data_IF_145955109337
#
_entry.id   IF_145955109337
#
_cell.length_a   1.000
_cell.length_b   1.000
_cell.length_c   1.000
_cell.angle_alpha   90.00
_cell.angle_beta   90.00
_cell.angle_gamma   90.00
#
_symmetry.space_group_name_H-M   'P 1'
#
loop_
_entity.id
_entity.type
_entity.pdbx_description
1 polymer ?
#
# COMPACT_ATOMS: atom_id res chain seq x y z
N UNK A 1 9.67 4.08 11.44
CA UNK A 1 8.60 5.07 11.26
C UNK A 1 8.94 6.15 10.27
N UNK A 2 7.18 5.92 9.48
CA UNK A 2 6.89 7.20 8.86
C UNK A 2 6.12 8.26 9.61
N UNK A 3 6.90 9.38 10.23
CA UNK A 3 6.34 10.38 11.42
C UNK A 3 5.17 10.98 10.02
N UNK A 4 3.21 10.87 10.29
CA UNK A 4 2.72 11.69 9.69
C UNK A 4 2.77 13.08 9.59
N UNK A 5 3.25 14.42 9.73
CA UNK A 5 3.49 15.57 10.34
C UNK A 5 2.75 16.56 9.95
N UNK A 6 1.61 17.11 9.76
CA UNK A 6 0.83 18.31 9.29
C UNK A 6 1.98 19.63 9.73
N UNK A 7 2.19 20.36 8.17
CA UNK A 7 2.40 21.81 8.84
C UNK A 7 1.74 22.45 8.33
N UNK A 8 1.75 24.05 9.13
CA UNK A 8 0.79 24.58 9.08
C UNK A 8 1.78 26.17 8.81
N UNK A 9 2.54 26.80 7.79
CA UNK A 9 3.39 28.06 7.54
C UNK A 9 2.66 29.14 8.65
N UNK A 10 3.80 29.96 9.08
CA UNK A 10 3.37 31.06 9.99
C UNK A 10 3.02 32.19 9.14
N UNK A 11 1.90 32.47 9.06
CA UNK A 11 0.80 34.00 8.65
C UNK A 11 0.16 33.42 7.17
N UNK A 12 -0.62 31.96 7.10
CA UNK A 12 -1.45 31.14 7.49
C UNK A 12 -2.85 31.80 8.07
N UNK A 13 -3.93 31.87 7.14
CA UNK A 13 -5.59 32.02 8.31
C UNK A 13 -5.49 31.02 9.41
N UNK A 14 -4.54 32.01 10.76
CA UNK A 14 -4.29 30.78 11.63
C UNK A 14 -5.23 29.99 12.75
N UNK A 15 -6.71 30.72 12.69
CA UNK A 15 -7.83 29.90 13.35
C UNK A 15 -8.09 28.81 13.04
N UNK A 16 -8.68 29.01 11.58
CA UNK A 16 -9.48 27.99 10.52
C UNK A 16 -8.26 26.71 10.44
N UNK A 17 -7.25 26.82 9.52
CA UNK A 17 -6.52 25.69 9.85
C UNK A 17 -6.03 25.02 10.53
N UNK A 18 -5.68 26.22 12.07
CA UNK A 18 -5.19 25.37 13.74
C UNK A 18 -6.57 24.20 13.99
N UNK A 19 -7.68 24.43 14.20
CA UNK A 19 -8.69 24.36 14.05
C UNK A 19 -9.17 23.14 13.42
N UNK A 20 -8.92 23.13 11.58
CA UNK A 20 -9.19 21.88 11.27
C UNK A 20 -7.76 20.93 11.70
N UNK A 21 -6.58 20.94 11.56
CA UNK A 21 -5.46 20.70 12.34
C UNK A 21 -5.56 19.90 13.62
N UNK A 22 -6.14 20.52 14.11
CA UNK A 22 -6.25 20.01 15.69
C UNK A 22 -7.59 18.92 15.67
N UNK A 23 -8.37 18.95 14.63
CA UNK A 23 -9.53 18.11 14.32
C UNK A 23 -8.81 16.57 14.33
N UNK A 24 -7.66 16.67 13.44
CA UNK A 24 -6.74 15.22 12.52
C UNK A 24 -6.04 15.05 13.24
N UNK A 25 -5.29 15.52 14.35
CA UNK A 25 -3.51 15.20 14.93
C UNK A 25 -3.93 16.35 15.98
N UNK A 26 -2.74 15.76 16.79
CA UNK A 26 -2.22 16.38 18.38
C UNK A 26 -1.33 17.59 17.69
N UNK A 27 -1.26 18.33 18.94
CA UNK A 27 0.16 19.54 18.16
C UNK A 27 1.25 19.09 18.68
N UNK A 28 2.29 19.50 18.03
CA UNK A 28 3.54 18.80 18.92
C UNK A 28 4.15 20.63 18.75
N UNK A 29 5.45 20.35 19.51
CA UNK A 29 6.36 21.61 19.33
C UNK A 29 6.29 22.02 17.84
N UNK A 30 6.27 23.38 17.52
CA UNK A 30 6.35 24.31 16.32
C UNK A 30 7.93 24.01 15.73
N UNK A 31 7.91 24.18 14.45
CA UNK A 31 9.34 23.97 13.93
C UNK A 31 9.47 25.25 13.22
N UNK A 32 11.04 25.58 12.83
CA UNK A 32 11.12 26.87 12.42
C UNK A 32 10.30 27.53 10.89
N UNK A 33 9.72 26.35 10.47
CA UNK A 33 8.49 26.78 9.32
C UNK A 33 7.71 27.10 9.30
N UNK A 34 6.99 26.96 10.71
CA UNK A 34 5.54 26.67 11.15
C UNK A 34 5.03 25.54 12.19
N UNK A 35 3.66 26.06 12.42
CA UNK A 35 3.35 25.01 13.47
C UNK A 35 2.86 23.50 12.83
N UNK A 36 3.14 22.82 13.98
CA UNK A 36 2.92 21.50 13.46
C UNK A 36 2.20 20.35 14.33
N UNK A 37 1.19 19.06 13.81
CA UNK A 37 0.33 18.56 14.13
C UNK A 37 0.64 16.83 13.79
N UNK A 38 0.97 16.17 14.33
CA UNK A 38 1.06 14.37 14.57
C UNK A 38 -0.50 14.23 13.88
N UNK A 39 -0.18 13.47 13.01
CA UNK A 39 -1.71 12.91 12.85
C UNK A 39 -2.53 11.72 13.57
N UNK A 40 -3.40 11.59 14.52
CA UNK A 40 -4.19 11.64 15.46
C UNK A 40 -5.50 11.67 14.57
N UNK A 41 -6.25 11.18 14.14
CA UNK A 41 -7.40 11.94 13.80
C UNK A 41 -8.37 11.04 14.50
N UNK A 42 -9.49 11.83 15.43
CA UNK A 42 -10.20 11.12 16.05
C UNK A 42 -11.62 11.20 15.05
N UNK A 43 -12.40 10.09 15.41
CA UNK A 43 -13.29 9.65 14.98
C UNK A 43 -14.38 11.58 14.30
N UNK A 44 -14.80 11.00 12.81
CA UNK A 44 -15.00 12.19 12.31
C UNK A 44 -16.12 11.85 11.96
N UNK A 45 -17.51 12.62 11.97
CA UNK A 45 -18.91 12.14 11.48
C UNK A 45 -18.96 12.37 9.90
N UNK A 46 -18.32 13.23 9.12
CA UNK A 46 -18.63 13.54 7.87
C UNK A 46 -17.30 14.23 7.75
N UNK A 47 -16.97 12.82 6.51
CA UNK A 47 -14.99 13.12 6.31
C UNK A 47 -15.52 13.85 4.76
N UNK A 48 -16.46 13.81 4.37
CA UNK A 48 -16.44 13.99 2.66
C UNK A 48 -16.11 15.86 2.72
N UNK A 49 -16.91 16.13 3.97
CA UNK A 49 -17.36 17.70 3.96
C UNK A 49 -15.61 18.30 4.79
N UNK A 50 -15.57 17.56 5.11
CA UNK A 50 -14.03 17.92 5.83
C UNK A 50 -13.48 18.04 5.35
N UNK A 51 -13.05 16.83 3.84
CA UNK A 51 -12.12 16.72 3.19
C UNK A 51 -11.92 18.22 1.84
N UNK A 52 -13.59 18.27 1.51
CA UNK A 52 -13.94 19.45 1.28
C UNK A 52 -13.47 20.98 1.50
N UNK A 53 -13.85 21.17 2.54
CA UNK A 53 -13.51 22.18 3.56
C UNK A 53 -11.69 22.17 3.35
N UNK A 54 -10.47 21.32 4.03
CA UNK A 54 -9.01 21.23 3.52
C UNK A 54 -8.84 21.61 1.86
N UNK A 55 -9.18 21.33 1.17
CA UNK A 55 -9.48 21.53 -0.25
C UNK A 55 -9.10 22.74 -0.88
N UNK A 56 -10.23 23.29 -0.17
CA UNK A 56 -10.29 24.76 -0.45
C UNK A 56 -9.49 25.90 0.20
N UNK A 57 -8.89 25.63 1.47
CA UNK A 57 -7.92 26.00 2.11
C UNK A 57 -6.31 25.98 1.06
N UNK A 58 -6.45 24.56 0.77
CA UNK A 58 -5.07 24.37 0.20
C UNK A 58 -4.73 24.63 -0.81
N UNK A 59 -6.04 25.10 -1.77
CA UNK A 59 -6.05 25.48 -3.06
C UNK A 59 -5.45 24.73 -4.06
N UNK A 60 -6.10 23.29 -4.00
CA UNK A 60 -5.42 22.21 -5.05
C UNK A 60 -5.64 20.77 -4.00
N UNK A 61 -4.91 19.37 -4.59
CA UNK A 61 -5.11 18.51 -4.60
C UNK A 61 -4.52 18.37 -2.52
N UNK A 62 -4.85 17.68 -1.47
CA UNK A 62 -4.37 17.42 -0.65
C UNK A 62 -3.06 16.43 -0.59
N UNK A 63 -2.34 16.61 0.40
CA UNK A 63 -0.91 15.15 0.51
C UNK A 63 -1.85 14.05 0.59
N UNK A 64 -1.71 13.02 0.17
CA UNK A 64 -2.37 11.80 0.01
C UNK A 64 -2.48 11.00 1.31
N UNK A 65 -1.18 11.29 2.36
CA UNK A 65 -1.24 10.95 3.57
C UNK A 65 -2.64 11.46 4.20
N UNK A 66 -2.39 13.26 4.22
CA UNK A 66 -3.61 13.46 4.77
C UNK A 66 -4.82 13.15 4.34
N UNK A 67 -5.49 12.85 3.62
CA UNK A 67 -6.58 12.71 2.57
C UNK A 67 -6.47 11.05 3.43
N UNK A 68 -5.59 10.13 3.15
CA UNK A 68 -5.88 8.81 4.23
C UNK A 68 -6.33 8.97 5.53
N UNK A 69 -5.40 9.53 6.13
CA UNK A 69 -5.86 9.92 7.44
C UNK A 69 -6.96 10.37 7.98
N UNK A 70 -7.71 11.51 7.00
CA UNK A 70 -9.37 11.79 7.32
C UNK A 70 -10.35 10.68 6.83
N UNK A 71 -9.81 9.92 6.32
CA UNK A 71 -10.80 9.28 5.51
C UNK A 71 -10.93 7.88 6.19
N UNK A 72 -9.42 7.28 7.07
CA UNK A 72 -9.51 6.61 7.79
C UNK A 72 -10.11 6.56 9.01
N UNK A 73 -10.17 7.59 9.48
CA UNK A 73 -10.98 8.51 10.76
C UNK A 73 -12.43 8.11 11.00
N UNK A 74 -12.76 7.97 9.83
CA UNK A 74 -14.38 7.05 9.75
C UNK A 74 -14.34 6.01 8.98
N UNK A 75 -13.88 5.32 8.83
CA UNK A 75 -13.48 4.07 8.05
C UNK A 75 -13.36 2.82 8.42
N UNK A 76 -14.11 1.98 8.85
CA UNK A 76 -14.36 0.57 8.66
C UNK A 76 -13.49 0.03 7.57
N UNK A 77 -11.88 -0.40 7.85
CA UNK A 77 -11.57 -0.99 6.39
C UNK A 77 -11.86 -2.39 6.25
N UNK A 78 -12.39 -3.08 5.41
CA UNK A 78 -12.57 -4.22 4.80
C UNK A 78 -11.23 -4.50 4.23
N UNK A 79 -10.47 -6.04 5.01
CA UNK A 79 -9.78 -6.38 4.10
C UNK A 79 -9.92 -7.94 4.05
N UNK A 80 -9.65 -8.24 2.50
CA UNK A 80 -10.16 -9.21 2.22
C UNK A 80 -8.60 -10.59 1.59
N UNK A 81 -8.75 -11.51 1.97
CA UNK A 81 -7.30 -12.62 2.20
C UNK A 81 -7.90 -13.14 0.46
N UNK A 82 -6.99 -13.04 -0.69
CA UNK A 82 -6.95 -13.84 -1.24
C UNK A 82 -5.68 -14.74 -2.07
N UNK A 83 -5.87 -15.96 -2.07
CA UNK A 83 -4.66 -16.59 -2.80
C UNK A 83 -4.80 -16.48 -4.33
N UNK A 84 -3.12 -16.43 -4.03
CA UNK A 84 -2.25 -15.45 -5.43
C UNK A 84 -1.34 -16.82 -6.05
N UNK A 85 -0.71 -16.91 -7.33
CA UNK A 85 -0.20 -17.18 -7.87
C UNK A 85 0.88 -15.84 -8.32
N UNK A 86 2.42 -16.78 -7.69
CA UNK A 86 3.71 -15.78 -8.46
C UNK A 86 4.08 -17.10 -9.72
N UNK A 87 3.97 -15.85 -10.71
CA UNK A 87 4.49 -16.10 -11.85
C UNK A 87 6.27 -15.67 -12.09
N UNK A 88 6.94 -16.35 -12.38
CA UNK A 88 8.49 -15.95 -12.64
C UNK A 88 8.63 -16.27 -14.02
N UNK A 89 8.49 -14.95 -14.93
CA UNK A 89 9.01 -14.52 -16.38
C UNK A 89 10.17 -14.22 -16.80
N UNK A 90 10.85 -14.66 -17.89
CA UNK A 90 11.80 -13.71 -18.35
C UNK A 90 11.46 -12.33 -18.59
N UNK A 91 12.49 -11.35 -18.14
CA UNK A 91 11.91 -10.43 -17.87
C UNK A 91 11.22 -9.84 -19.02
N UNK A 92 11.73 -9.96 -20.29
CA UNK A 92 11.73 -9.57 -21.36
C UNK A 92 10.72 -9.76 -21.64
N UNK A 93 9.89 -10.81 -21.49
CA UNK A 93 8.50 -11.37 -21.63
C UNK A 93 7.25 -11.01 -20.77
N UNK A 94 7.96 -10.68 -19.50
CA UNK A 94 7.00 -10.14 -18.14
C UNK A 94 6.68 -8.60 -19.40
N UNK A 95 7.57 -7.36 -18.89
CA UNK A 95 7.76 -6.18 -19.64
C UNK A 95 6.36 -6.25 -21.06
N UNK A 96 6.56 -7.38 -22.08
CA UNK A 96 5.53 -7.80 -22.82
C UNK A 96 4.63 -7.96 -22.53
N UNK A 97 4.35 -8.76 -21.46
CA UNK A 97 2.72 -9.20 -20.85
C UNK A 97 2.14 -8.62 -20.11
N UNK A 98 2.95 -7.54 -19.67
CA UNK A 98 2.07 -6.32 -18.97
C UNK A 98 1.74 -5.17 -19.85
N UNK A 99 1.99 -5.76 -20.96
CA UNK A 99 1.33 -4.55 -22.30
C UNK A 99 0.10 -5.20 -22.33
N UNK A 100 -0.08 -6.72 -22.85
CA UNK A 100 -0.71 -7.01 -23.64
C UNK A 100 -2.10 -7.05 -23.24
N UNK A 101 -3.13 -6.67 -24.27
CA UNK A 101 -4.42 -6.26 -23.58
C UNK A 101 -4.97 -7.53 -22.79
N UNK A 102 -4.90 -8.98 -22.58
CA UNK A 102 -5.31 -9.64 -21.83
C UNK A 102 -4.97 -9.94 -20.69
N UNK A 103 -3.32 -10.66 -20.95
CA UNK A 103 -2.95 -10.27 -19.93
C UNK A 103 -2.39 -9.78 -18.78
N UNK A 104 -1.86 -8.60 -19.48
CA UNK A 104 -1.37 -7.19 -18.61
C UNK A 104 -2.78 -7.18 -17.11
N UNK A 105 -3.81 -6.84 -17.49
CA UNK A 105 -4.93 -6.66 -16.63
C UNK A 105 -5.02 -7.66 -15.27
N UNK A 106 -4.55 -8.87 -15.67
CA UNK A 106 -4.90 -9.63 -14.77
C UNK A 106 -3.00 -10.35 -13.66
N UNK A 107 -1.85 -9.67 -14.23
CA UNK A 107 -1.02 -9.48 -13.55
C UNK A 107 -1.11 -8.17 -12.32
N UNK A 108 -1.65 -8.53 -11.58
CA UNK A 108 -2.38 -7.40 -10.38
C UNK A 108 -0.97 -6.33 -9.70
N UNK A 109 0.20 -7.02 -10.04
CA UNK A 109 1.46 -6.29 -9.30
C UNK A 109 2.74 -7.27 -9.73
N UNK A 110 3.75 -6.53 -10.34
CA UNK A 110 5.10 -6.70 -10.36
C UNK A 110 5.95 -6.94 -8.91
N UNK A 111 6.54 -7.89 -8.73
CA UNK A 111 7.43 -7.41 -6.95
C UNK A 111 8.88 -7.47 -7.91
N UNK A 112 9.06 -7.67 -8.87
CA UNK A 112 10.42 -7.15 -9.12
C UNK A 112 10.82 -7.72 -10.84
N UNK A 113 11.60 -7.34 -11.38
CA UNK A 113 11.64 -7.78 -12.71
C UNK A 113 11.22 -8.80 -13.62
N UNK A 114 11.31 -9.81 -13.06
CA UNK A 114 10.72 -10.96 -13.35
C UNK A 114 9.45 -11.75 -12.92
N UNK A 115 9.34 -11.34 -11.13
CA UNK A 115 7.99 -11.87 -10.90
C UNK A 115 6.71 -11.07 -10.72
N UNK A 116 5.82 -11.90 -11.55
CA UNK A 116 4.49 -11.17 -11.48
C UNK A 116 3.71 -11.71 -10.29
N UNK A 117 2.48 -10.85 -9.85
CA UNK A 117 1.06 -11.47 -8.90
C UNK A 117 0.45 -12.02 -9.80
N UNK A 118 -0.49 -12.61 -10.06
CA UNK A 118 -1.80 -13.07 -10.26
C UNK A 118 -2.75 -13.66 -8.86
N UNK A 119 -4.37 -12.97 -9.15
CA UNK A 119 -5.16 -13.85 -8.22
C UNK A 119 -5.10 -15.36 -8.43
N UNK A 120 -5.69 -16.55 -7.64
CA UNK A 120 -5.78 -17.42 -7.88
C UNK A 120 -7.05 -17.99 -9.13
N UNK A 121 -8.28 -16.57 -9.08
CA UNK A 121 -9.10 -16.74 -9.59
C UNK A 121 -8.53 -16.82 -10.90
N UNK A 122 -8.08 -15.75 -11.38
CA UNK A 122 -7.56 -15.56 -12.83
C UNK A 122 -6.60 -16.40 -13.75
N UNK A 123 -6.35 -17.31 -13.08
CA UNK A 123 -5.08 -18.04 -13.54
C UNK A 123 -5.05 -18.94 -14.49
N UNK A 124 -6.38 -19.13 -14.65
CA UNK A 124 -7.28 -20.27 -15.76
C UNK A 124 -7.36 -19.47 -17.16
N UNK A 125 -7.37 -18.22 -17.02
CA UNK A 125 -7.41 -17.01 -17.94
C UNK A 125 -6.30 -16.46 -18.57
N UNK A 126 -4.93 -16.50 -17.56
CA UNK A 126 -3.90 -15.91 -17.58
C UNK A 126 -3.37 -17.40 -18.26
N UNK A 127 -3.51 -18.45 -17.70
CA UNK A 127 -2.61 -19.70 -18.77
C UNK A 127 -2.96 -20.03 -19.35
N UNK A 128 -4.25 -19.70 -20.20
CA UNK A 128 -4.72 -20.34 -22.02
C UNK A 128 -4.11 -18.69 -22.54
N UNK A 129 -4.36 -17.94 -21.88
CA UNK A 129 -3.64 -16.54 -22.78
C UNK A 129 -2.32 -16.73 -23.34
N UNK A 130 -1.70 -17.37 -22.17
CA UNK A 130 -0.35 -17.85 -22.43
C UNK A 130 0.16 -19.08 -23.26
N UNK A 131 -0.89 -19.83 -23.02
CA UNK A 131 -0.62 -20.56 -24.19
C UNK A 131 -0.99 -20.79 -25.13
N UNK A 132 -1.96 -19.69 -25.57
CA UNK A 132 -2.02 -19.16 -27.02
C UNK A 132 -0.63 -18.22 -27.74
N UNK A 133 0.31 -17.34 -26.71
CA UNK A 133 1.03 -16.78 -27.13
C UNK A 133 2.09 -18.02 -27.24
N UNK A 134 2.09 -19.13 -27.01
CA UNK A 134 3.34 -20.24 -27.26
C UNK A 134 4.02 -20.18 -26.26
N UNK A 135 3.86 -19.86 -24.40
CA UNK A 135 4.46 -20.26 -23.58
C UNK A 135 4.31 -21.42 -23.15
N UNK A 136 5.05 -21.95 -22.66
CA UNK A 136 4.93 -23.32 -21.62
C UNK A 136 4.99 -23.27 -20.19
N UNK A 137 3.98 -24.00 -19.74
CA UNK A 137 3.53 -23.60 -18.10
C UNK A 137 4.25 -24.92 -17.64
N UNK A 138 5.08 -24.29 -16.46
CA UNK A 138 5.99 -24.90 -15.48
C UNK A 138 5.82 -24.72 -14.11
N UNK A 139 4.94 -25.70 -13.56
CA UNK A 139 5.08 -25.76 -11.81
C UNK A 139 6.39 -25.69 -11.58
N UNK A 140 6.95 -24.36 -10.69
CA UNK A 140 7.97 -24.68 -9.93
C UNK A 140 8.23 -26.12 -8.73
N UNK A 141 9.16 -26.00 -8.28
CA UNK A 141 8.30 -26.70 -6.92
C UNK A 141 7.84 -25.76 -6.08
N UNK A 142 6.86 -26.61 -5.31
CA UNK A 142 6.54 -25.55 -4.28
C UNK A 142 7.36 -25.16 -3.45
N UNK A 143 7.95 -24.11 -2.64
CA UNK A 143 8.91 -23.98 -1.65
C UNK A 143 7.97 -24.65 -0.29
N UNK A 144 8.02 -25.81 -0.33
CA UNK A 144 8.54 -26.55 1.43
C UNK A 144 9.50 -26.34 1.55
N UNK A 145 9.80 -25.07 2.29
CA UNK A 145 10.47 -24.48 3.40
C UNK A 145 10.93 -23.07 3.36
N UNK A 146 9.95 -22.63 4.65
CA UNK A 146 9.76 -21.77 5.10
C UNK A 146 9.20 -21.74 6.83
N UNK A 147 8.94 -22.87 7.06
CA UNK A 147 8.76 -23.32 8.58
C UNK A 147 10.33 -24.85 8.60
N UNK A 148 11.16 -24.38 9.40
CA UNK A 148 11.31 -24.09 10.98
C UNK A 148 12.67 -23.91 11.28
N UNK A 149 13.35 -22.66 11.69
CA UNK A 149 14.71 -22.87 11.59
C UNK A 149 15.25 -23.20 13.40
N UNK A 150 14.35 -24.25 13.65
CA UNK A 150 14.89 -24.10 15.07
C UNK A 150 14.65 -26.03 15.66
N UNK A 151 15.01 -26.92 15.13
CA UNK A 151 15.99 -27.96 15.58
C UNK A 151 17.22 -28.38 14.95
N UNK A 152 18.23 -27.92 15.35
CA UNK A 152 19.54 -28.16 15.99
C UNK A 152 19.69 -29.69 16.90
N UNK A 153 20.09 -30.37 16.32
CA UNK A 153 20.87 -31.65 17.39
C UNK A 153 21.10 -30.80 18.40
N UNK A 154 21.35 -30.52 19.55
CA UNK A 154 21.73 -30.58 21.22
C UNK A 154 22.78 -31.62 20.93
N UNK A 155 24.42 -31.47 20.53
CA UNK A 155 24.98 -32.23 20.74
C UNK A 155 25.43 -31.84 22.04
N UNK A 156 25.19 -33.25 22.81
CA UNK A 156 25.31 -33.47 24.66
C UNK A 156 26.94 -33.81 24.63
N UNK A 157 27.56 -32.94 24.33
CA UNK A 157 29.64 -33.03 24.94
C UNK A 157 29.39 -33.57 26.54
N UNK A 158 29.39 -34.69 26.96
CA UNK A 158 30.32 -35.02 27.91
C UNK A 158 30.13 -34.52 29.42
N UNK A 159 30.55 -35.42 30.53
CA UNK A 159 31.85 -35.91 31.23
C UNK A 159 32.15 -36.98 30.41
#
# INVERSE_FOLDING_TARGET
MVEGVIRVPFGEDALTVRVLADRIGMPVDPGPLGWRWEIAPEALDDPADFLNTLRRFHEGPLPGELEAAVLGATGTLTARSEACTMLVLPEAAADALCRDRVAGPLLTRRLDARTCVVLACDIHVLRQRLEWLGFGWQVGPDNEDASDPDTAPIDVLAP
#
